data_IF_409810179812
#
_entry.id   IF_409810179812
#
_cell.length_a   1.000
_cell.length_b   1.000
_cell.length_c   1.000
_cell.angle_alpha   90.00
_cell.angle_beta   90.00
_cell.angle_gamma   90.00
#
_symmetry.space_group_name_H-M   'P 1'
#
loop_
_entity.id
_entity.type
_entity.pdbx_description
1 polymer ?
#
# COMPACT_ATOMS: atom_id res chain seq x y z
N UNK A 1 -2.15 20.83 -4.01
CA UNK A 1 -0.52 19.79 -4.08
C UNK A 1 -1.00 18.45 -4.80
N UNK A 2 -1.69 17.45 -4.40
CA UNK A 2 -2.16 16.10 -5.37
C UNK A 2 -2.12 16.76 -6.55
N UNK A 3 -3.15 17.15 -7.08
CA UNK A 3 -3.51 17.71 -8.88
C UNK A 3 -1.99 18.34 -9.59
N UNK A 4 -0.93 18.79 -8.41
CA UNK A 4 0.33 19.21 -8.92
C UNK A 4 1.13 18.09 -9.09
N UNK A 5 1.06 17.10 -7.76
CA UNK A 5 1.95 15.62 -8.40
C UNK A 5 1.40 14.53 -9.41
N UNK A 6 0.08 14.57 -9.36
CA UNK A 6 -0.86 14.17 -10.72
C UNK A 6 -0.21 14.86 -12.29
N UNK A 7 -0.22 15.99 -11.88
CA UNK A 7 0.39 16.55 -13.26
C UNK A 7 1.78 16.89 -13.83
N UNK A 8 2.57 16.81 -12.72
CA UNK A 8 3.65 16.73 -12.71
C UNK A 8 4.29 15.40 -13.37
N UNK A 9 3.86 14.03 -12.85
CA UNK A 9 3.61 12.85 -13.04
C UNK A 9 3.38 12.48 -14.76
N UNK A 10 2.83 13.27 -15.01
CA UNK A 10 1.70 13.38 -16.48
C UNK A 10 2.45 14.05 -17.00
N UNK A 11 3.01 15.20 -16.42
CA UNK A 11 3.64 15.60 -17.85
C UNK A 11 5.30 14.73 -17.83
N UNK A 12 6.13 14.70 -17.00
CA UNK A 12 6.57 13.91 -16.94
C UNK A 12 6.87 12.31 -17.85
N UNK A 13 6.07 11.91 -18.08
CA UNK A 13 5.69 10.91 -18.75
C UNK A 13 5.77 11.45 -20.28
N UNK A 14 4.81 11.89 -20.73
CA UNK A 14 4.69 12.78 -21.96
C UNK A 14 5.93 13.25 -22.78
N UNK A 15 6.26 13.97 -22.09
CA UNK A 15 8.07 14.91 -22.26
C UNK A 15 9.01 13.95 -22.54
N UNK A 16 9.27 13.40 -20.90
CA UNK A 16 10.86 12.18 -20.68
C UNK A 16 10.20 11.35 -21.82
N UNK A 17 9.53 10.48 -21.12
CA UNK A 17 9.12 9.01 -21.87
C UNK A 17 8.36 8.84 -23.32
N UNK A 18 7.74 9.95 -23.70
CA UNK A 18 7.54 10.29 -24.89
C UNK A 18 5.77 9.17 -25.52
N UNK A 19 5.37 8.98 -23.91
CA UNK A 19 4.37 7.83 -24.17
C UNK A 19 2.88 8.63 -23.64
N UNK A 20 1.80 7.55 -24.19
CA UNK A 20 0.63 7.85 -23.20
C UNK A 20 0.68 6.89 -22.15
N UNK A 21 -0.08 8.18 -21.00
CA UNK A 21 -0.26 7.69 -19.87
C UNK A 21 -1.73 6.94 -18.88
N UNK A 22 -1.24 5.88 -19.92
CA UNK A 22 -2.97 4.74 -19.64
C UNK A 22 -2.70 4.40 -18.38
N UNK A 23 -2.12 4.03 -17.04
CA UNK A 23 -1.75 3.84 -15.78
C UNK A 23 -2.81 4.96 -15.34
N UNK A 24 -3.02 5.92 -15.80
CA UNK A 24 -3.42 7.27 -15.73
C UNK A 24 -5.07 7.50 -16.15
N UNK A 25 -5.55 6.49 -17.40
CA UNK A 25 -6.51 6.81 -17.63
C UNK A 25 -7.69 6.63 -17.00
N UNK A 26 -8.61 7.75 -17.38
CA UNK A 26 -9.77 8.19 -15.93
C UNK A 26 -11.02 7.27 -16.53
N UNK A 27 -11.22 6.67 -18.21
CA UNK A 27 -12.14 5.30 -17.68
C UNK A 27 -12.13 4.06 -16.39
N UNK A 28 -13.12 4.15 -15.76
CA UNK A 28 -13.12 3.31 -14.62
C UNK A 28 -12.55 3.98 -13.18
N UNK A 29 -11.95 5.14 -13.07
CA UNK A 29 -11.17 5.80 -11.98
C UNK A 29 -12.03 5.45 -10.81
N UNK A 30 -12.78 6.31 -10.94
CA UNK A 30 -14.06 5.84 -9.42
C UNK A 30 -14.10 4.57 -9.05
N UNK A 31 -14.78 3.96 -9.96
CA UNK A 31 -15.22 2.02 -9.39
C UNK A 31 -13.64 1.53 -9.10
N UNK A 32 -12.48 2.34 -9.61
CA UNK A 32 -11.14 1.26 -8.96
C UNK A 32 -10.91 1.99 -8.72
N UNK A 33 -10.62 3.51 -7.60
CA UNK A 33 -10.32 4.04 -6.21
C UNK A 33 -11.59 3.62 -5.38
N UNK A 34 -12.80 3.53 -5.67
CA UNK A 34 -13.60 2.85 -4.54
C UNK A 34 -13.38 1.50 -4.10
N UNK A 35 -12.98 0.36 -4.64
CA UNK A 35 -13.16 -0.71 -4.99
C UNK A 35 -11.34 -0.82 -4.17
N UNK A 36 -10.72 -0.16 -4.49
CA UNK A 36 -9.40 -0.03 -3.56
C UNK A 36 -9.81 0.59 -2.23
N UNK A 37 -10.00 1.40 -1.85
CA UNK A 37 -11.02 2.46 -0.71
C UNK A 37 -11.47 1.13 -0.18
N UNK A 38 -12.54 0.04 -0.89
CA UNK A 38 -13.10 -0.74 0.44
C UNK A 38 -11.89 -1.58 0.80
N UNK A 39 -11.27 -2.03 0.11
CA UNK A 39 -10.64 -3.13 -0.24
C UNK A 39 -9.16 -3.01 1.09
N UNK A 40 -8.90 -2.17 0.89
CA UNK A 40 -7.83 -1.32 1.73
C UNK A 40 -8.74 -1.31 3.08
N UNK A 41 -9.95 -0.98 3.69
CA UNK A 41 -10.35 -0.57 4.82
C UNK A 41 -10.65 -2.21 5.21
N UNK A 42 -11.21 -3.10 4.32
CA UNK A 42 -11.59 -4.50 5.01
C UNK A 42 -10.32 -5.49 5.27
N UNK A 43 -9.33 -4.77 4.61
CA UNK A 43 -7.91 -6.00 4.98
C UNK A 43 -7.58 -4.97 6.37
N UNK A 44 -7.08 -4.14 6.26
CA UNK A 44 -7.20 -3.34 8.20
C UNK A 44 -7.63 -3.01 8.84
N UNK A 45 -8.87 -3.57 8.42
CA UNK A 45 -9.99 -4.02 9.57
C UNK A 45 -10.16 -5.20 9.61
N UNK A 46 -9.83 -6.02 9.35
CA UNK A 46 -9.95 -7.68 9.11
C UNK A 46 -8.29 -7.87 10.33
N UNK A 47 -7.55 -7.05 10.63
CA UNK A 47 -6.27 -7.39 10.71
C UNK A 47 -6.63 -6.46 12.14
N UNK A 48 -7.17 -5.78 12.40
CA UNK A 48 -7.40 -5.24 13.28
C UNK A 48 -8.35 -6.22 14.19
N UNK A 49 -9.11 -6.40 13.71
CA UNK A 49 -10.40 -7.74 14.23
C UNK A 49 -10.09 -8.74 14.89
N UNK A 50 -8.54 -9.57 14.53
CA UNK A 50 -7.98 -10.30 14.84
C UNK A 50 -7.24 -10.12 16.13
N UNK A 51 -6.19 -8.91 15.90
CA UNK A 51 -5.41 -8.72 17.11
C UNK A 51 -6.69 -8.20 18.41
N UNK A 52 -7.55 -7.96 18.10
CA UNK A 52 -8.43 -7.81 19.15
C UNK A 52 -8.78 -8.78 19.82
N UNK A 53 -9.54 -9.17 18.95
CA UNK A 53 -9.89 -11.30 19.59
C UNK A 53 -8.44 -11.82 20.70
N UNK A 54 -7.49 -11.66 19.44
CA UNK A 54 -6.46 -12.13 20.59
C UNK A 54 -5.88 -11.28 21.87
N UNK A 55 -6.58 -10.25 21.80
CA UNK A 55 -6.40 -8.82 22.95
C UNK A 55 -5.22 -8.08 23.35
N UNK A 56 -4.63 -7.90 22.02
CA UNK A 56 -3.99 -7.28 21.33
C UNK A 56 -3.63 -6.39 21.10
N UNK A 57 -5.17 -5.35 20.62
CA UNK A 57 -5.28 -4.49 20.66
C UNK A 57 -6.18 -3.97 21.85
N UNK A 58 -6.41 -2.75 21.96
CA UNK A 58 -7.56 -2.41 23.18
C UNK A 58 -7.15 -0.94 22.99
N UNK A 59 -8.92 -0.48 22.89
CA UNK A 59 -9.68 1.01 22.59
C UNK A 59 -9.97 1.19 24.38
N UNK A 60 -9.11 2.68 24.79
CA UNK A 60 -9.12 3.73 25.72
C UNK A 60 -10.39 4.20 25.93
N UNK A 61 -10.57 5.40 24.79
CA UNK A 61 -10.91 6.42 24.74
C UNK A 61 -11.49 7.03 23.01
N UNK A 62 -12.49 7.34 22.64
CA UNK A 62 -13.34 8.32 21.81
C UNK A 62 -12.78 9.63 21.44
N UNK A 63 -11.84 10.12 20.57
CA UNK A 63 -11.69 10.94 20.29
C UNK A 63 -12.31 11.79 19.51
N UNK A 64 -12.60 13.14 20.01
CA UNK A 64 -13.30 13.94 18.65
C UNK A 64 -13.06 13.86 16.80
N UNK A 65 -14.53 14.16 16.01
CA UNK A 65 -14.44 13.26 14.47
C UNK A 65 -13.46 14.42 13.98
N UNK A 66 -13.18 15.02 14.21
CA UNK A 66 -12.07 16.12 13.66
C UNK A 66 -10.63 15.34 13.97
N UNK A 67 -9.94 14.49 14.59
CA UNK A 67 -8.75 13.72 14.61
C UNK A 67 -8.52 12.73 13.55
N UNK A 68 -9.74 12.57 12.72
CA UNK A 68 -9.62 11.86 11.40
C UNK A 68 -8.42 12.76 10.29
N UNK A 69 -8.97 14.16 10.31
CA UNK A 69 -8.57 14.89 9.60
C UNK A 69 -7.07 14.90 9.06
N UNK A 70 -6.01 14.68 9.86
CA UNK A 70 -4.71 14.82 9.67
C UNK A 70 -4.09 14.02 8.60
N UNK A 71 -4.78 12.50 9.45
CA UNK A 71 -4.48 11.20 8.54
C UNK A 71 -5.36 11.07 7.10
N UNK A 72 -6.82 11.44 7.23
CA UNK A 72 -7.05 11.80 5.43
C UNK A 72 -6.22 12.25 5.14
N UNK A 73 -6.05 13.36 5.15
CA UNK A 73 -4.81 14.35 4.57
C UNK A 73 -3.37 13.40 3.62
N UNK A 74 -2.79 12.79 5.43
CA UNK A 74 -1.40 12.43 5.32
C UNK A 74 -1.93 10.55 4.24
N UNK A 75 -2.84 10.12 4.58
CA UNK A 75 -3.33 9.26 3.49
C UNK A 75 -3.65 9.25 1.60
N UNK A 76 -4.01 10.12 2.13
CA UNK A 76 -4.08 10.86 0.02
C UNK A 76 -2.79 11.72 -0.42
N UNK A 77 -2.10 11.99 0.46
CA UNK A 77 -0.88 12.30 -0.10
C UNK A 77 0.19 11.28 0.14
N UNK A 78 0.52 10.03 0.75
CA UNK A 78 1.47 9.33 1.17
C UNK A 78 0.60 8.31 -0.39
N UNK A 79 -0.71 7.96 -0.66
CA UNK A 79 -1.14 7.08 -1.19
C UNK A 79 -1.12 7.20 -2.89
N UNK A 80 -1.34 9.03 -3.15
CA UNK A 80 -1.06 9.34 -4.29
C UNK A 80 0.75 9.31 -4.81
N UNK A 81 1.23 9.78 -4.15
CA UNK A 81 2.29 10.07 -4.08
C UNK A 81 3.78 8.87 -4.13
N UNK A 82 3.64 7.83 -3.31
CA UNK A 82 4.16 6.74 -3.44
C UNK A 82 3.93 5.52 -4.06
N UNK A 83 2.48 5.64 -4.49
CA UNK A 83 2.23 4.71 -5.93
C UNK A 83 2.71 5.32 -7.06
N UNK A 84 2.80 6.61 -7.17
CA UNK A 84 3.36 7.11 -8.21
C UNK A 84 4.66 6.49 -8.85
N UNK A 85 5.50 7.12 -7.49
CA UNK A 85 6.82 6.26 -7.80
C UNK A 85 7.47 5.39 -7.50
N UNK A 86 6.32 4.31 -6.99
CA UNK A 86 6.65 2.97 -6.92
C UNK A 86 6.30 2.19 -8.22
N UNK A 87 4.99 2.55 -8.36
CA UNK A 87 4.12 1.09 -9.33
C UNK A 87 4.12 2.31 -10.84
N UNK A 88 4.18 3.62 -11.04
CA UNK A 88 4.11 4.66 -11.88
C UNK A 88 5.84 5.00 -12.85
N UNK A 89 6.60 4.86 -11.77
CA UNK A 89 8.00 4.72 -12.24
C UNK A 89 8.62 3.36 -12.22
N UNK A 90 9.11 3.05 -10.98
CA UNK A 90 10.03 2.29 -10.44
C UNK A 90 9.23 0.69 -11.19
N UNK A 91 8.29 0.31 -10.83
CA UNK A 91 8.13 -1.45 -11.19
C UNK A 91 7.30 -0.85 -12.73
N UNK A 92 7.24 -0.02 -13.12
CA UNK A 92 7.10 -0.13 -14.83
C UNK A 92 8.28 -0.38 -15.43
N UNK A 93 9.26 -0.08 -15.02
CA UNK A 93 10.29 0.67 -16.11
C UNK A 93 11.26 -0.96 -15.04
N UNK A 94 11.23 -1.24 -14.28
CA UNK A 94 11.48 -3.21 -13.90
C UNK A 94 10.69 -3.90 -14.55
N UNK A 95 9.50 -3.88 -14.60
CA UNK A 95 8.54 -4.60 -15.55
C UNK A 95 8.97 -4.55 -17.37
N UNK A 96 9.06 -3.71 -17.73
CA UNK A 96 9.15 -3.64 -18.97
C UNK A 96 11.34 -3.83 -19.62
N UNK A 97 11.91 -4.17 -18.21
CA UNK A 97 12.93 -4.75 -18.60
C UNK A 97 13.11 -6.60 -18.17
N UNK A 98 12.84 -6.38 -17.13
CA UNK A 98 13.19 -7.47 -16.20
C UNK A 98 11.60 -8.61 -16.32
N UNK A 99 10.21 -8.08 -16.83
CA UNK A 99 9.34 -8.99 -16.74
C UNK A 99 8.47 -8.91 -15.51
N UNK A 100 7.46 -9.16 -15.22
CA UNK A 100 6.56 -8.84 -14.40
C UNK A 100 7.12 -9.08 -13.01
N UNK A 101 7.13 -10.73 -12.88
CA UNK A 101 7.81 -11.28 -11.69
C UNK A 101 9.07 -10.59 -10.67
N UNK A 102 9.79 -10.46 -11.35
CA UNK A 102 11.35 -9.63 -11.28
C UNK A 102 10.74 -8.08 -10.97
N UNK A 103 9.95 -7.35 -11.43
CA UNK A 103 9.59 -5.80 -11.28
C UNK A 103 8.67 -6.27 -9.91
N UNK A 104 7.39 -7.59 -9.73
CA UNK A 104 7.43 -7.12 -8.04
C UNK A 104 8.10 -7.31 -6.76
N UNK A 105 9.22 -8.42 -7.10
CA UNK A 105 10.07 -8.76 -6.52
C UNK A 105 10.72 -7.33 -5.67
N UNK A 106 11.49 -6.83 -6.48
CA UNK A 106 12.03 -5.81 -6.92
C UNK A 106 12.09 -4.64 -6.18
N UNK A 107 10.72 -3.80 -6.61
CA UNK A 107 10.01 -3.07 -6.25
C UNK A 107 9.34 -2.85 -4.70
N UNK A 108 8.73 -4.32 -4.51
CA UNK A 108 8.48 -4.70 -3.19
C UNK A 108 9.54 -4.51 -2.03
N UNK A 109 10.81 -5.34 -2.48
CA UNK A 109 12.17 -5.28 -1.58
C UNK A 109 12.39 -3.69 -1.50
N UNK A 110 12.60 -2.77 -2.43
CA UNK A 110 12.87 -1.14 -2.29
C UNK A 110 11.88 -0.72 -1.09
N UNK A 111 10.45 -0.71 -1.59
CA UNK A 111 9.56 0.00 -0.80
C UNK A 111 9.62 -0.49 0.79
N UNK A 112 9.82 -1.47 0.96
CA UNK A 112 10.54 -2.16 1.89
C UNK A 112 11.70 -1.60 2.71
N UNK A 113 12.51 -1.40 1.94
CA UNK A 113 14.06 -0.98 2.45
C UNK A 113 13.58 0.68 2.60
N UNK A 114 13.04 1.75 1.53
CA UNK A 114 12.77 2.95 2.34
C UNK A 114 12.23 3.26 3.32
N UNK A 115 11.13 2.40 3.63
CA UNK A 115 11.15 2.32 5.13
C UNK A 115 11.53 1.84 6.49
N UNK A 116 12.87 1.23 6.13
CA UNK A 116 13.99 1.33 7.23
C UNK A 116 14.22 2.71 8.09
N UNK A 117 13.92 3.77 7.08
CA UNK A 117 14.66 4.93 7.48
C UNK A 117 13.57 5.77 8.32
N UNK A 118 12.09 4.99 8.12
CA UNK A 118 11.42 5.65 9.46
C UNK A 118 11.63 5.45 10.41
N UNK A 119 10.71 5.98 11.76
CA UNK A 119 10.94 5.89 13.19
C UNK A 119 10.60 4.35 13.61
N UNK A 120 11.27 4.01 14.58
CA UNK A 120 10.88 2.81 15.05
C UNK A 120 11.07 1.48 14.15
N UNK A 121 11.55 1.68 13.27
CA UNK A 121 11.62 0.49 12.14
C UNK A 121 13.32 -0.43 12.45
N UNK A 122 12.39 -1.68 12.17
CA UNK A 122 13.37 -2.72 12.19
C UNK A 122 13.20 -3.60 11.19
N UNK A 123 14.41 -4.77 10.82
CA UNK A 123 14.12 -5.49 9.59
C UNK A 123 12.94 -6.24 9.15
N UNK A 124 12.46 -6.24 10.72
CA UNK A 124 11.29 -7.37 10.81
C UNK A 124 10.61 -6.32 9.91
N UNK A 125 10.03 -4.74 10.51
CA UNK A 125 9.32 -4.14 10.24
C UNK A 125 9.77 -4.03 8.57
N UNK A 126 10.77 -3.46 7.95
CA UNK A 126 11.44 -3.80 6.32
C UNK A 126 10.38 -4.33 5.43
N UNK A 127 10.49 -5.93 6.19
CA UNK A 127 10.59 -7.42 5.51
C UNK A 127 8.63 -6.93 5.14
N UNK A 128 8.27 -6.62 6.80
CA UNK A 128 6.70 -7.65 6.49
C UNK A 128 6.05 -5.96 5.36
N UNK A 129 6.61 -4.65 5.63
CA UNK A 129 6.22 -4.11 4.34
C UNK A 129 6.45 -4.47 3.27
N UNK A 130 7.82 -4.78 3.03
CA UNK A 130 7.90 -5.78 2.06
C UNK A 130 6.51 -6.45 1.35
N UNK A 131 6.64 -7.44 2.18
CA UNK A 131 5.31 -8.77 1.75
C UNK A 131 4.00 -7.89 1.71
N UNK A 132 4.03 -7.43 2.69
CA UNK A 132 2.11 -6.82 3.16
C UNK A 132 1.90 -5.82 2.22
N UNK A 133 2.45 -4.80 2.00
CA UNK A 133 2.43 -3.34 1.01
C UNK A 133 3.04 -3.52 -0.42
N UNK A 134 4.29 -3.99 -0.27
CA UNK A 134 5.02 -4.11 -1.52
C UNK A 134 4.78 -4.92 -2.17
N UNK A 135 4.31 -5.90 -2.12
CA UNK A 135 3.76 -7.43 -3.07
C UNK A 135 2.10 -6.75 -3.30
N UNK A 136 1.67 -6.92 -2.65
CA UNK A 136 0.25 -6.68 -2.68
C UNK A 136 -0.28 -5.25 -3.27
N UNK A 137 0.23 -4.23 -3.52
CA UNK A 137 -0.02 -2.95 -4.43
C UNK A 137 0.91 -2.99 -5.41
N UNK A 138 1.98 -3.75 -5.57
CA UNK A 138 2.60 -3.90 -6.93
C UNK A 138 1.46 -4.84 -7.87
N UNK A 139 1.11 -6.18 -6.64
CA UNK A 139 0.08 -7.22 -7.89
C UNK A 139 -1.32 -6.48 -7.78
N UNK A 140 -1.40 -5.69 -7.15
CA UNK A 140 -2.97 -4.92 -7.53
C UNK A 140 -2.43 -3.91 -8.90
N UNK A 141 -1.59 -3.43 -9.35
CA UNK A 141 -1.09 -2.51 -10.25
C UNK A 141 -1.09 -3.64 -11.36
N UNK A 142 -0.91 -4.74 -11.31
CA UNK A 142 -0.68 -5.56 -12.49
C UNK A 142 -2.11 -6.08 -13.26
N UNK A 143 -2.49 -5.93 -11.68
CA UNK A 143 -4.48 -6.75 -12.00
C UNK A 143 -4.71 -5.68 -12.65
N UNK A 144 -5.07 -4.34 -12.23
CA UNK A 144 -5.78 -3.21 -12.95
C UNK A 144 -5.23 -2.81 -13.98
N UNK A 145 -3.91 -2.52 -14.14
CA UNK A 145 -2.96 -2.07 -15.00
C UNK A 145 -3.32 -0.15 -14.97
N UNK A 146 -3.92 -0.16 -14.03
CA UNK A 146 -3.92 1.25 -13.64
C UNK A 146 -3.42 1.36 -12.07
N UNK A 147 -3.10 3.00 -11.79
CA UNK A 147 -3.04 3.34 -10.90
C UNK A 147 -3.51 3.25 -9.51
N UNK A 148 -4.84 3.65 -10.00
CA UNK A 148 -6.40 3.77 -9.21
C UNK A 148 -6.49 3.09 -7.78
N UNK A 149 -6.40 1.79 -8.85
CA UNK A 149 -7.09 0.49 -7.54
C UNK A 149 -5.62 0.10 -6.46
N UNK A 150 -4.25 0.73 -6.72
CA UNK A 150 -3.56 0.43 -5.65
C UNK A 150 -3.15 1.94 -4.67
N UNK A 151 -3.61 2.96 -5.59
CA UNK A 151 -3.49 4.13 -4.99
C UNK A 151 -5.30 4.17 -3.82
N UNK A 152 -6.30 4.00 -4.28
CA UNK A 152 -7.32 3.07 -3.09
C UNK A 152 -7.36 2.65 -2.23
N UNK A 153 -5.92 1.64 -2.12
CA UNK A 153 -5.66 0.43 -1.11
C UNK A 153 -5.12 1.54 -0.14
N UNK A 154 -4.26 2.04 -0.73
CA UNK A 154 -2.54 2.78 0.04
C UNK A 154 -3.49 3.59 0.92
N UNK A 155 -4.37 4.75 0.25
CA UNK A 155 -4.95 5.88 1.07
C UNK A 155 -6.05 5.25 2.09
N UNK A 156 -6.42 4.24 1.89
CA UNK A 156 -7.71 3.85 2.73
C UNK A 156 -6.75 2.87 3.76
N UNK A 157 -5.88 2.27 3.80
CA UNK A 157 -4.98 1.70 4.51
C UNK A 157 -4.20 2.48 5.72
N UNK A 158 -3.72 3.35 5.09
CA UNK A 158 -3.06 4.66 6.28
C UNK A 158 -4.47 5.00 7.04
N UNK A 159 -5.23 6.03 6.00
CA UNK A 159 -6.42 6.39 6.71
C UNK A 159 -6.91 5.94 7.80
N UNK A 160 -7.17 4.17 7.32
CA UNK A 160 -8.04 3.07 8.64
C UNK A 160 -7.02 3.16 9.49
N UNK A 161 -6.02 2.88 9.51
CA UNK A 161 -5.08 2.57 10.24
C UNK A 161 -4.74 3.78 11.45
N UNK A 162 -4.51 5.10 10.91
CA UNK A 162 -4.05 5.92 11.96
C UNK A 162 -5.24 7.19 11.96
N UNK A 163 -6.33 6.92 11.42
CA UNK A 163 -7.63 8.32 11.50
C UNK A 163 -8.70 7.46 12.21
N UNK A 164 -8.98 6.14 11.74
CA UNK A 164 -9.69 5.09 12.87
C UNK A 164 -9.67 4.92 13.50
N UNK A 165 -8.80 4.28 13.75
CA UNK A 165 -8.04 2.80 14.84
C UNK A 165 -6.91 3.39 15.84
N UNK A 166 -6.57 4.42 15.31
CA UNK A 166 -5.37 5.54 16.35
C UNK A 166 -4.42 4.60 16.71
N UNK A 167 -3.66 3.97 15.45
CA UNK A 167 -2.67 2.90 15.37
C UNK A 167 -1.47 3.21 14.59
N UNK A 168 -0.30 3.21 15.35
CA UNK A 168 1.00 4.06 14.17
C UNK A 168 0.66 3.71 12.84
N UNK A 169 1.46 4.57 12.32
CA UNK A 169 1.34 4.09 10.68
C UNK A 169 3.18 4.44 10.61
N UNK A 170 3.30 2.70 9.93
CA UNK A 170 5.16 3.01 9.40
C UNK A 170 6.52 3.66 10.84
N UNK A 171 5.56 3.61 11.66
CA UNK A 171 6.57 4.06 12.93
C UNK A 171 5.72 5.48 13.55
N UNK A 172 5.16 6.20 12.80
CA UNK A 172 4.81 7.64 13.28
C UNK A 172 3.28 7.29 14.20
N UNK A 173 3.57 7.99 15.60
CA UNK A 173 2.71 7.57 16.19
C UNK A 173 1.28 8.51 15.82
N UNK A 174 0.13 8.16 16.21
CA UNK A 174 -1.25 8.50 15.80
C UNK A 174 -2.26 8.72 17.17
N UNK A 175 -2.70 9.95 16.30
CA UNK A 175 -4.19 10.38 17.47
C UNK A 175 -5.28 10.35 16.28
N UNK A 176 -5.67 9.20 16.03
CA UNK A 176 -6.77 8.71 15.19
C UNK A 176 -8.34 9.28 16.25
N UNK A 177 -9.32 8.58 15.41
CA UNK A 177 -10.65 8.57 16.66
C UNK A 177 -10.83 7.76 17.60
N UNK A 178 -10.15 6.50 17.51
CA UNK A 178 -10.13 5.54 18.81
C UNK A 178 -8.47 6.24 19.44
N UNK A 179 -8.52 6.42 20.56
CA UNK A 179 -7.32 6.47 21.41
C UNK A 179 -7.11 4.88 21.75
N UNK A 180 -5.93 4.25 21.24
CA UNK A 180 -5.77 2.86 21.12
C UNK A 180 -4.05 2.35 21.92
N UNK A 181 -4.11 1.14 21.90
CA UNK A 181 -2.37 0.52 22.20
C UNK A 181 -2.30 -1.03 21.91
N UNK A 182 -1.49 -1.05 21.50
CA UNK A 182 -1.06 -2.46 20.64
C UNK A 182 -0.12 -2.97 22.12
N UNK A 183 -0.72 -4.35 22.54
CA UNK A 183 0.33 -4.87 23.37
C UNK A 183 0.65 -6.38 23.17
N UNK A 184 1.81 -6.80 23.76
CA UNK A 184 1.73 -8.30 23.65
C UNK A 184 3.20 -8.18 22.42
N UNK A 185 3.67 -9.54 21.96
CA UNK A 185 5.03 -9.92 21.39
C UNK A 185 5.20 -8.84 19.68
N UNK A 186 6.06 -8.54 19.91
CA UNK A 186 5.86 -7.40 18.20
C UNK A 186 5.61 -7.98 17.05
N UNK A 187 6.07 -8.95 16.79
CA UNK A 187 5.95 -10.27 15.64
C UNK A 187 4.62 -10.54 15.32
N UNK A 188 3.69 -10.48 16.75
CA UNK A 188 2.02 -10.78 16.60
C UNK A 188 1.38 -9.45 16.87
N UNK A 189 1.83 -8.09 17.20
CA UNK A 189 0.76 -6.92 17.34
C UNK A 189 1.04 -6.06 16.43
N UNK A 190 2.84 -5.84 16.01
CA UNK A 190 3.51 -4.87 15.18
C UNK A 190 4.07 -4.29 16.16
N UNK A 191 3.79 -3.99 17.41
CA UNK A 191 4.33 -3.13 18.17
C UNK A 191 4.37 -1.28 17.95
N UNK A 192 5.85 -1.11 17.82
CA UNK A 192 5.66 0.85 18.28
C UNK A 192 5.66 0.78 16.62
N UNK A 193 5.89 0.50 15.99
CA UNK A 193 6.38 0.30 14.25
C UNK A 193 4.69 0.99 14.05
N UNK A 194 3.63 -0.15 14.68
CA UNK A 194 2.35 -0.27 13.79
C UNK A 194 1.88 -1.57 13.38
N UNK A 195 0.93 -1.77 13.68
CA UNK A 195 -0.28 -2.92 13.24
C UNK A 195 0.21 -3.53 12.03
N UNK A 196 0.67 -2.96 10.75
CA UNK A 196 1.07 -3.62 9.28
C UNK A 196 2.40 -4.17 9.72
N UNK A 197 3.22 -4.44 10.48
CA UNK A 197 4.12 -5.28 10.78
C UNK A 197 3.91 -6.75 11.33
N UNK A 198 2.55 -6.62 11.90
CA UNK A 198 2.19 -7.67 12.43
C UNK A 198 2.36 -9.21 11.35
N UNK A 199 2.16 -10.51 12.10
CA UNK A 199 2.25 -11.46 10.68
C UNK A 199 0.72 -11.30 10.07
N UNK A 200 -0.47 -11.47 10.90
CA UNK A 200 -1.42 -11.23 10.76
C UNK A 200 -1.66 -10.50 9.47
N UNK A 201 -1.36 -8.65 9.49
CA UNK A 201 -1.15 -8.07 8.31
C UNK A 201 -0.63 -8.85 7.02
N UNK A 202 0.78 -9.65 7.18
CA UNK A 202 1.37 -9.66 6.29
C UNK A 202 0.62 -10.86 5.63
N UNK A 203 -0.31 -11.98 6.46
CA UNK A 203 -0.81 -13.11 5.83
C UNK A 203 -2.13 -12.97 5.19
N UNK A 204 -2.83 -11.65 5.77
CA UNK A 204 -4.02 -11.04 4.98
C UNK A 204 -3.49 -10.37 3.49
N UNK A 205 -2.79 -9.27 3.55
CA UNK A 205 -2.62 -8.71 2.61
C UNK A 205 -1.65 -9.70 1.32
N UNK A 206 -0.94 -10.47 1.46
CA UNK A 206 0.14 -11.15 0.55
C UNK A 206 -1.22 -12.58 0.70
N UNK A 207 -2.46 -12.32 0.72
CA UNK A 207 -3.38 -13.86 0.79
C UNK A 207 -4.11 -12.68 -0.71
N UNK A 208 -4.15 -12.18 -0.34
CA UNK A 208 -4.80 -10.63 -1.43
C UNK A 208 -3.96 -10.53 -2.67
N UNK A 209 -2.56 -10.48 -2.48
CA UNK A 209 -1.54 -10.50 -3.56
C UNK A 209 -1.70 -11.54 -4.51
N UNK A 210 -1.35 -12.67 -3.66
CA UNK A 210 -1.25 -14.13 -4.06
C UNK A 210 -2.41 -14.38 -5.54
N UNK A 211 -3.76 -13.37 -4.91
CA UNK A 211 -4.82 -13.87 -5.67
C UNK A 211 -4.64 -12.94 -6.45
N UNK A 212 -4.38 -11.61 -6.85
CA UNK A 212 -4.44 -10.37 -7.93
C UNK A 212 -3.06 -11.10 -8.42
N UNK A 213 -2.03 -11.83 -8.49
CA UNK A 213 -0.92 -12.26 -9.18
C UNK A 213 -1.42 -13.63 -9.98
N UNK A 214 -2.11 -14.29 -9.21
CA UNK A 214 -2.79 -15.71 -9.69
C UNK A 214 -3.44 -14.84 -10.98
N UNK A 215 -4.71 -14.48 -10.43
CA UNK A 215 -5.47 -13.69 -11.65
C UNK A 215 -5.45 -12.80 -12.82
N UNK A 216 -3.98 -12.42 -12.50
CA UNK A 216 -3.17 -11.88 -13.66
C UNK A 216 -2.52 -12.56 -14.76
N UNK A 217 -1.87 -13.91 -13.67
CA UNK A 217 -1.05 -14.75 -14.47
C UNK A 217 -2.01 -15.40 -15.91
N UNK A 218 -3.44 -15.67 -15.18
CA UNK A 218 -4.07 -16.74 -15.90
C UNK A 218 -4.79 -15.23 -17.30
N UNK A 219 -5.06 -14.42 -16.91
CA UNK A 219 -5.09 -12.98 -17.92
C UNK A 219 -4.46 -12.99 -19.05
N UNK A 220 -2.94 -13.21 -18.90
CA UNK A 220 -2.01 -13.39 -19.64
C UNK A 220 -1.43 -11.90 -19.55
N UNK A 221 -1.62 -11.17 -18.38
CA UNK A 221 -1.18 -9.34 -18.06
C UNK A 221 0.42 -9.70 -17.79
N UNK A 222 1.05 -10.77 -17.44
CA UNK A 222 2.84 -10.80 -17.32
C UNK A 222 3.49 -10.93 -18.64
N UNK A 223 4.48 -9.81 -18.39
CA UNK A 223 5.40 -9.42 -19.25
C UNK A 223 6.49 -10.37 -18.78
N UNK A 224 7.04 -10.95 -19.76
CA UNK A 224 8.16 -11.75 -20.12
C UNK A 224 9.33 -10.81 -20.61
N UNK A 225 10.36 -11.02 -19.59
CA UNK A 225 11.94 -10.32 -19.56
C UNK A 225 12.17 -9.88 -21.02
N UNK A 226 12.99 -8.93 -21.04
CA UNK A 226 13.72 -8.76 -22.59
C UNK A 226 14.28 -9.73 -23.40
N UNK A 227 15.30 -10.43 -22.65
CA UNK A 227 15.85 -11.29 -23.38
C UNK A 227 15.11 -12.65 -22.92
N UNK A 228 13.77 -12.89 -23.09
CA UNK A 228 12.67 -13.64 -23.52
C UNK A 228 11.57 -13.72 -24.46
N UNK A 229 11.86 -12.45 -25.47
CA UNK A 229 10.67 -11.81 -26.28
C UNK A 229 11.94 -11.51 -27.19
N UNK A 230 11.60 -13.05 -27.55
CA UNK A 230 11.97 -13.29 -29.57
C UNK A 230 10.58 -13.22 -29.85
#
# INVERSE_FOLDING_TARGET
>A
MWSATLLTYYWFVRIIERRNVSELASAHTLRELSAGVLLGTVLFSTTIAILWLLGYYQVSAVNALQSILPWLFIGIVSGIFEELLMRGILFRILEESLGTWIAIALSALVFGALHLTNPNATLWAGLAITIEAGVLLAAAYVYSRRLWLPIGIHIAWNFVQGGIFGVAVSGVESEGLLTSTLSGPTFLSGGVFGAETSIFAVIVCLSVGIYFVWKSYYQGKFIKPFWNRA
#
